data_IF_515293876380
#
_entry.id   IF_515293876380
#
_cell.length_a   1.000
_cell.length_b   1.000
_cell.length_c   1.000
_cell.angle_alpha   90.00
_cell.angle_beta   90.00
_cell.angle_gamma   90.00
#
_symmetry.space_group_name_H-M   'P 1'
#
loop_
_entity.id
_entity.type
_entity.pdbx_description
1 polymer ?
#
# COMPACT_ATOMS: atom_id res chain seq x y z
N UNK A 1 -5.79 -12.99 -5.27
CA UNK A 1 -5.00 -14.34 -4.75
C UNK A 1 -4.64 -13.64 -3.63
N UNK A 2 -5.11 -14.87 -2.30
CA UNK A 2 -5.42 -14.74 -0.91
C UNK A 2 -3.92 -15.97 -0.59
N UNK A 3 -3.41 -15.62 0.44
CA UNK A 3 -2.70 -16.73 1.07
C UNK A 3 -4.24 -17.72 1.86
N UNK A 4 -4.73 -16.69 2.39
CA UNK A 4 -5.59 -17.36 3.05
C UNK A 4 -7.27 -18.04 2.59
N UNK A 5 -8.20 -18.14 2.87
CA UNK A 5 -9.58 -18.77 2.12
C UNK A 5 -9.93 -17.27 1.10
N UNK A 6 -10.16 -17.99 0.04
CA UNK A 6 -10.58 -17.03 -0.97
C UNK A 6 -11.91 -16.22 -0.73
N UNK A 7 -12.06 -14.95 -0.39
CA UNK A 7 -12.93 -14.04 -0.36
C UNK A 7 -13.12 -13.70 -1.72
N UNK A 8 -15.00 -13.45 -2.03
CA UNK A 8 -15.11 -12.27 -2.83
C UNK A 8 -14.84 -10.81 -3.14
N UNK A 9 -13.85 -11.12 -4.60
CA UNK A 9 -13.25 -9.85 -4.80
C UNK A 9 -14.19 -8.77 -5.79
N UNK A 10 -14.32 -7.82 -5.81
CA UNK A 10 -15.37 -6.97 -6.78
C UNK A 10 -13.73 -6.46 -7.67
N UNK A 11 -13.98 -7.09 -9.14
CA UNK A 11 -13.01 -6.80 -9.45
C UNK A 11 -13.72 -6.55 -11.07
N UNK A 12 -12.81 -5.49 -12.18
CA UNK A 12 -13.46 -5.24 -13.48
C UNK A 12 -12.87 -6.76 -14.39
N UNK A 13 -13.82 -7.59 -15.13
CA UNK A 13 -13.31 -8.66 -15.84
C UNK A 13 -11.86 -8.30 -16.93
N UNK A 14 -12.40 -6.60 -17.38
CA UNK A 14 -11.69 -5.92 -18.57
C UNK A 14 -11.07 -5.38 -17.95
N UNK A 15 -9.70 -5.10 -18.51
CA UNK A 15 -8.78 -4.01 -18.26
C UNK A 15 -8.60 -3.06 -19.63
N UNK A 16 -9.06 -2.19 -19.89
CA UNK A 16 -8.06 -1.15 -21.08
C UNK A 16 -7.26 -0.75 -20.72
N UNK A 17 -5.75 -1.08 -21.90
CA UNK A 17 -5.14 -0.67 -22.36
C UNK A 17 -4.82 1.25 -22.15
N UNK A 18 -5.74 1.79 -22.26
CA UNK A 18 -5.25 3.29 -22.06
C UNK A 18 -5.71 3.36 -20.52
N UNK A 19 -6.66 2.83 -19.87
CA UNK A 19 -6.40 3.27 -18.09
C UNK A 19 -5.00 2.78 -17.65
N UNK A 20 -4.30 1.28 -18.43
CA UNK A 20 -2.96 1.03 -18.11
C UNK A 20 -1.84 2.04 -18.14
N UNK A 21 -1.63 2.87 -19.53
CA UNK A 21 -1.01 3.94 -19.50
C UNK A 21 -1.30 5.13 -18.73
N UNK A 22 -3.01 5.61 -18.60
CA UNK A 22 -3.39 6.29 -17.71
C UNK A 22 -3.00 6.24 -16.14
N UNK A 23 -3.06 4.94 -15.53
CA UNK A 23 -2.13 4.52 -14.00
C UNK A 23 -0.66 4.14 -14.17
N UNK A 24 0.03 4.62 -15.16
CA UNK A 24 1.46 4.35 -15.38
C UNK A 24 1.85 5.66 -14.86
N UNK A 25 1.06 6.83 -15.44
CA UNK A 25 1.14 8.62 -15.49
C UNK A 25 0.93 8.59 -14.27
N UNK A 26 0.25 8.66 -13.75
CA UNK A 26 -0.26 9.14 -12.25
C UNK A 26 0.87 8.69 -11.18
N UNK A 27 1.31 7.40 -11.38
CA UNK A 27 2.31 6.27 -10.88
C UNK A 27 3.65 7.63 -10.78
N UNK A 28 3.78 7.92 -11.72
CA UNK A 28 4.95 9.16 -12.38
C UNK A 28 4.39 9.98 -11.66
N UNK A 29 3.42 10.63 -11.50
CA UNK A 29 3.31 12.17 -10.77
C UNK A 29 3.57 11.91 -9.48
N UNK A 30 2.62 10.92 -8.78
CA UNK A 30 2.43 10.28 -7.84
C UNK A 30 4.02 10.42 -7.01
N UNK A 31 4.69 9.61 -7.54
CA UNK A 31 6.20 9.71 -6.91
C UNK A 31 6.72 11.07 -7.32
N UNK A 32 6.72 11.92 -7.84
CA UNK A 32 7.45 13.14 -8.03
C UNK A 32 7.31 14.02 -7.05
N UNK A 33 5.82 13.85 -6.56
CA UNK A 33 5.21 14.78 -5.28
C UNK A 33 5.52 14.48 -4.01
N UNK A 34 6.20 13.33 -3.86
CA UNK A 34 6.33 12.78 -2.96
C UNK A 34 7.04 13.90 -1.61
N UNK A 35 8.06 14.44 -1.88
CA UNK A 35 8.51 15.26 -0.86
C UNK A 35 7.71 16.12 -0.69
N UNK A 36 6.36 16.70 -0.96
CA UNK A 36 5.49 17.17 -0.49
C UNK A 36 4.31 16.93 0.62
N UNK A 37 4.80 15.46 0.95
CA UNK A 37 3.80 14.38 2.17
C UNK A 37 4.15 15.05 3.10
N UNK A 38 4.08 16.05 4.50
CA UNK A 38 4.78 16.19 5.54
C UNK A 38 3.57 15.88 6.45
N UNK A 39 2.82 15.04 6.38
CA UNK A 39 2.01 14.89 7.53
C UNK A 39 2.31 13.55 7.73
N UNK A 40 2.01 12.86 9.34
CA UNK A 40 2.38 11.68 9.45
C UNK A 40 2.08 10.42 8.64
N UNK A 41 2.67 9.85 8.09
CA UNK A 41 2.81 8.87 7.38
C UNK A 41 3.32 7.50 7.86
N UNK A 42 2.18 6.29 7.19
CA UNK A 42 2.09 4.94 7.72
C UNK A 42 2.18 4.18 6.52
N UNK A 43 3.49 3.23 5.71
CA UNK A 43 3.08 2.93 4.88
C UNK A 43 3.30 0.98 4.75
N UNK A 44 1.41 0.42 4.48
CA UNK A 44 1.41 -0.67 4.66
C UNK A 44 1.98 -1.60 3.23
N UNK A 45 2.56 -2.58 3.56
CA UNK A 45 2.93 -3.43 2.45
C UNK A 45 3.61 -4.75 2.24
N UNK A 46 2.91 -5.84 1.66
CA UNK A 46 3.29 -7.17 1.56
C UNK A 46 4.36 -7.23 1.24
N UNK A 47 5.43 -8.40 1.96
CA UNK A 47 6.63 -8.75 1.42
C UNK A 47 6.26 -9.55 -0.14
N UNK A 48 4.99 -10.18 0.02
CA UNK A 48 5.10 -11.33 -0.96
C UNK A 48 4.33 -10.60 -2.11
N UNK A 49 4.00 -9.34 -2.21
CA UNK A 49 2.95 -9.12 -3.15
C UNK A 49 3.66 -9.23 -4.56
N UNK A 50 2.67 -9.82 -5.00
CA UNK A 50 2.94 -10.15 -6.93
C UNK A 50 2.45 -9.33 -7.76
N UNK A 51 1.81 -8.14 -7.98
CA UNK A 51 1.61 -7.38 -8.50
C UNK A 51 2.06 -5.86 -8.39
N UNK A 52 2.44 -4.95 -7.28
CA UNK A 52 3.46 -4.51 -7.14
C UNK A 52 5.13 -4.57 -6.69
N UNK A 53 5.90 -4.15 -6.44
CA UNK A 53 7.43 -4.54 -6.14
C UNK A 53 7.03 -3.84 -4.51
N UNK A 54 7.68 -4.70 -3.70
CA UNK A 54 7.88 -4.18 -2.22
C UNK A 54 8.45 -3.09 -2.42
N UNK A 55 9.70 -2.73 -2.78
CA UNK A 55 10.34 -1.72 -2.82
C UNK A 55 9.89 -0.27 -2.94
N UNK A 56 8.38 -0.44 -3.61
CA UNK A 56 7.64 0.86 -3.42
C UNK A 56 7.58 1.28 -2.09
N UNK A 57 7.64 0.30 -1.06
CA UNK A 57 7.07 0.87 0.17
C UNK A 57 8.75 2.24 0.88
N UNK A 58 9.75 1.15 -0.06
CA UNK A 58 10.97 1.90 0.55
C UNK A 58 10.78 3.15 0.00
N UNK A 59 10.59 3.19 -1.52
CA UNK A 59 10.38 4.56 -2.01
C UNK A 59 9.45 5.72 -1.56
N UNK A 60 8.36 5.04 -1.24
CA UNK A 60 7.46 5.87 -0.48
C UNK A 60 8.12 6.68 0.59
N UNK A 61 8.71 5.26 1.94
CA UNK A 61 9.33 5.92 2.57
C UNK A 61 10.43 6.79 3.10
N UNK A 62 11.14 6.70 1.98
CA UNK A 62 12.39 7.21 1.43
C UNK A 62 11.71 9.21 1.19
N UNK A 63 10.87 8.58 0.09
CA UNK A 63 11.05 10.39 -0.79
C UNK A 63 9.72 11.28 0.32
N UNK A 64 9.33 10.97 1.23
CA UNK A 64 7.91 11.46 2.03
C UNK A 64 9.32 12.54 2.82
N UNK A 65 8.34 13.90 2.88
CA UNK A 65 8.89 15.00 4.29
C UNK A 65 8.40 15.03 5.49
N UNK A 66 7.44 13.73 5.54
CA UNK A 66 7.16 13.29 7.04
C UNK A 66 8.11 13.05 7.85
N UNK A 67 8.05 13.98 9.15
CA UNK A 67 8.80 13.95 9.94
C UNK A 67 8.45 12.47 10.81
N UNK A 68 7.29 12.22 11.01
CA UNK A 68 6.70 10.99 11.47
C UNK A 68 6.44 10.23 10.38
N UNK A 69 7.32 8.61 10.18
CA UNK A 69 6.35 7.94 9.35
C UNK A 69 7.22 6.77 10.03
N UNK A 70 6.48 5.22 9.11
CA UNK A 70 6.97 3.87 9.17
C UNK A 70 6.42 3.51 8.33
N UNK A 71 7.19 1.73 7.97
CA UNK A 71 6.80 0.75 7.07
C UNK A 71 6.08 -0.10 8.16
N UNK A 72 5.23 -0.74 8.09
CA UNK A 72 4.36 -1.94 8.48
C UNK A 72 4.12 -3.04 7.39
N UNK A 73 5.22 -4.04 7.03
CA UNK A 73 5.59 -5.08 6.76
C UNK A 73 4.60 -6.10 7.11
N UNK A 74 3.48 -5.99 6.32
CA UNK A 74 2.73 -7.35 6.11
C UNK A 74 3.40 -8.87 5.48
N UNK A 75 3.31 -10.26 6.07
CA UNK A 75 3.59 -11.01 5.87
C UNK A 75 3.18 -12.69 5.13
N UNK A 76 1.55 -12.56 6.03
CA UNK A 76 1.05 -13.27 5.39
C UNK A 76 -0.35 -12.99 4.32
N UNK A 77 -0.18 -11.91 3.65
CA UNK A 77 -0.57 -11.52 2.80
C UNK A 77 -0.26 -11.60 0.99
N UNK A 78 -0.95 -11.53 0.46
CA UNK A 78 -0.44 -11.13 -1.37
C UNK A 78 -1.24 -9.63 -1.34
N UNK A 79 -1.35 -9.08 -2.75
CA UNK A 79 -1.43 -7.88 -2.71
C UNK A 79 -2.28 -7.29 -2.09
N UNK A 80 -3.85 -7.75 -2.21
CA UNK A 80 -5.11 -7.37 -1.69
C UNK A 80 -4.66 -7.88 0.10
N UNK A 81 -3.80 -7.30 0.17
CA UNK A 81 -4.29 -7.68 2.03
C UNK A 81 -4.70 -7.09 2.75
N UNK A 82 -5.65 -6.24 2.61
CA UNK A 82 -6.93 -6.00 3.56
C UNK A 82 -8.11 -6.74 2.88
N UNK A 83 -8.21 -8.17 2.54
CA UNK A 83 -8.91 -8.78 2.37
C UNK A 83 -8.00 -10.44 2.36
N UNK A 84 -7.34 -10.58 2.61
CA UNK A 84 -6.41 -11.95 3.21
C UNK A 84 -6.56 -11.68 4.51
N UNK A 85 -5.25 -12.50 4.91
CA UNK A 85 -4.90 -12.75 6.50
C UNK A 85 -4.70 -12.11 7.42
N UNK A 86 -3.84 -10.81 6.76
CA UNK A 86 -3.09 -9.65 7.52
C UNK A 86 -4.83 -8.40 7.73
N UNK A 87 -5.61 -8.67 6.97
CA UNK A 87 -6.58 -7.45 7.10
C UNK A 87 -6.86 -7.27 8.75
N UNK A 88 -6.88 -7.93 9.81
CA UNK A 88 -7.16 -7.42 11.10
C UNK A 88 -5.73 -6.98 11.55
N UNK A 89 -4.34 -7.67 11.17
CA UNK A 89 -3.22 -6.61 11.45
C UNK A 89 -2.96 -5.10 10.94
N UNK A 90 -3.90 -5.00 9.55
CA UNK A 90 -3.79 -3.87 8.77
C UNK A 90 -4.53 -2.70 9.97
N UNK A 91 -5.46 -3.34 10.39
CA UNK A 91 -6.83 -2.48 11.06
C UNK A 91 -5.67 -2.14 12.50
N UNK A 92 -5.22 -2.95 13.27
CA UNK A 92 -4.58 -2.97 14.30
C UNK A 92 -2.95 -1.64 13.65
N UNK A 93 -2.42 -1.80 13.19
CA UNK A 93 -1.27 -0.93 13.00
C UNK A 93 -1.81 0.75 12.40
N UNK A 94 -3.09 0.67 11.69
CA UNK A 94 -3.88 2.26 11.70
C UNK A 94 -4.28 2.54 12.90
N UNK A 95 -4.78 1.65 13.67
CA UNK A 95 -5.87 2.46 15.14
C UNK A 95 -4.27 2.72 15.80
N UNK A 96 -2.98 2.08 15.99
CA UNK A 96 -1.75 2.16 16.60
C UNK A 96 -1.29 3.44 16.11
N UNK A 97 -1.43 3.98 14.66
CA UNK A 97 -0.43 4.76 14.28
C UNK A 97 -1.61 6.18 14.79
N UNK A 98 -2.49 6.13 14.35
CA UNK A 98 -3.78 6.88 14.59
C UNK A 98 -4.17 7.41 15.99
N UNK A 99 -3.61 6.78 17.21
CA UNK A 99 -3.99 7.39 18.32
C UNK A 99 -2.82 7.41 19.04
N UNK A 100 -1.85 7.15 18.79
CA UNK A 100 -0.44 8.03 18.66
C UNK A 100 -0.63 9.58 18.71
N UNK A 101 -1.21 10.12 18.94
CA UNK A 101 -1.28 11.94 19.06
C UNK A 101 0.20 12.35 19.48
N UNK A 102 1.18 13.02 18.27
CA UNK A 102 1.96 14.18 18.48
C UNK A 102 1.30 15.28 19.26
#
# INVERSE_FOLDING_TARGET
>A
MFMGDAVPEISYQDRRRKSAADLLSVCTLARELLPRIEVPLLVLQSKSDTIVSPKNADIIYANASSKRKEIGWLTHSFHCAQLDIDRSRIAELALEFASCCE
#
